data_IF_381708618687
#
_entry.id   IF_381708618687
#
_cell.length_a   1.000
_cell.length_b   1.000
_cell.length_c   1.000
_cell.angle_alpha   90.00
_cell.angle_beta   90.00
_cell.angle_gamma   90.00
#
_symmetry.space_group_name_H-M   'P 1'
#
loop_
_entity.id
_entity.type
_entity.pdbx_description
1 polymer ?
#
# COMPACT_ATOMS: atom_id res chain seq x y z
N UNK A 1 15.35 -7.40 -24.31
CA UNK A 1 14.36 -6.96 -24.22
C UNK A 1 13.64 -5.47 -25.03
N UNK A 2 12.43 -5.55 -25.33
CA UNK A 2 11.66 -4.15 -26.39
C UNK A 2 10.90 -3.45 -25.74
N UNK A 3 10.88 -1.38 -25.82
CA UNK A 3 10.19 -0.89 -24.74
C UNK A 3 9.22 -0.20 -26.48
N UNK A 4 7.56 0.19 -25.72
CA UNK A 4 7.21 0.49 -26.62
C UNK A 4 7.24 2.11 -26.16
N UNK A 5 8.09 2.99 -27.25
CA UNK A 5 7.63 4.63 -26.34
C UNK A 5 7.33 5.65 -27.67
N UNK A 6 6.71 6.85 -27.18
CA UNK A 6 6.83 7.47 -28.14
C UNK A 6 7.46 8.96 -28.05
N UNK A 7 8.84 8.66 -27.63
CA UNK A 7 10.53 9.76 -27.58
C UNK A 7 11.01 10.48 -28.87
N UNK A 8 11.15 11.63 -28.47
CA UNK A 8 12.23 12.38 -29.94
C UNK A 8 13.27 11.62 -30.08
N UNK A 9 13.01 10.99 -31.62
CA UNK A 9 14.27 10.13 -32.11
C UNK A 9 15.97 10.35 -31.68
N UNK A 10 16.10 11.53 -31.35
CA UNK A 10 17.18 12.11 -31.11
C UNK A 10 17.65 11.88 -29.61
N UNK A 11 16.55 11.53 -28.72
CA UNK A 11 16.90 10.91 -27.11
C UNK A 11 17.32 9.55 -27.05
N UNK A 12 18.28 9.86 -26.45
CA UNK A 12 19.06 8.37 -26.08
C UNK A 12 18.48 7.84 -24.44
N UNK A 13 17.89 6.39 -24.61
CA UNK A 13 17.43 5.90 -23.23
C UNK A 13 18.12 4.55 -22.92
N UNK A 14 17.80 4.53 -21.61
CA UNK A 14 18.17 3.12 -20.92
C UNK A 14 17.18 2.63 -19.88
N UNK A 15 17.81 1.30 -19.32
CA UNK A 15 16.39 0.31 -18.66
C UNK A 15 17.47 0.75 -16.92
N UNK A 16 17.30 1.15 -15.84
CA UNK A 16 17.87 0.62 -14.79
C UNK A 16 17.27 -0.46 -14.39
N UNK A 17 17.48 -1.84 -13.83
CA UNK A 17 16.89 -2.78 -12.81
C UNK A 17 17.76 -3.10 -11.52
N UNK A 18 17.15 -3.45 -10.75
CA UNK A 18 17.59 -3.85 -9.33
C UNK A 18 16.62 -4.88 -8.97
N UNK A 19 16.98 -5.86 -7.75
CA UNK A 19 16.69 -6.89 -7.11
C UNK A 19 16.48 -6.74 -5.99
N UNK A 20 15.22 -6.59 -5.37
CA UNK A 20 14.75 -5.83 -4.02
C UNK A 20 14.17 -7.07 -3.21
N UNK A 21 14.12 -6.91 -1.52
CA UNK A 21 13.41 -7.22 -0.60
C UNK A 21 12.69 -6.13 0.46
N UNK A 22 11.72 -6.14 0.05
CA UNK A 22 10.97 -4.90 0.39
C UNK A 22 11.79 -3.29 -0.05
N UNK A 23 12.40 -2.31 1.20
CA UNK A 23 13.73 -1.75 0.20
C UNK A 23 14.88 -1.58 0.29
N UNK A 24 15.15 -3.53 0.69
CA UNK A 24 16.67 -4.00 0.88
C UNK A 24 17.48 -4.05 -0.79
N UNK A 25 18.20 -3.69 -0.97
CA UNK A 25 18.88 -3.92 -2.19
C UNK A 25 19.67 -5.50 -2.32
N UNK A 26 19.35 -6.60 -2.81
CA UNK A 26 19.55 -7.98 -2.74
C UNK A 26 21.29 -7.78 -3.50
N UNK A 27 21.55 -7.20 -4.65
CA UNK A 27 22.78 -6.92 -5.31
C UNK A 27 23.10 -5.79 -5.89
N UNK A 28 23.62 -5.23 -6.45
CA UNK A 28 24.20 -4.20 -7.67
C UNK A 28 23.11 -4.01 -8.74
N UNK A 29 22.31 -2.70 -8.34
CA UNK A 29 21.37 -2.73 -9.37
C UNK A 29 22.72 -2.56 -11.13
N UNK A 30 21.64 -3.43 -12.08
CA UNK A 30 22.05 -3.30 -13.56
C UNK A 30 21.47 -2.05 -14.49
N UNK A 31 22.27 -1.76 -15.41
CA UNK A 31 21.92 -0.91 -16.07
C UNK A 31 22.19 -1.17 -17.35
N UNK A 32 21.18 -1.18 -18.80
CA UNK A 32 21.60 -1.04 -19.83
C UNK A 32 22.17 -0.34 -20.60
N UNK A 33 22.47 -1.00 -21.91
CA UNK A 33 23.37 -0.09 -22.94
C UNK A 33 22.22 1.35 -23.11
N UNK A 34 23.00 2.61 -23.62
CA UNK A 34 21.74 3.41 -23.88
C UNK A 34 22.08 3.28 -25.60
N UNK A 35 20.28 3.57 -26.20
CA UNK A 35 19.83 3.40 -27.18
C UNK A 35 19.56 4.59 -27.68
N UNK A 36 19.10 4.89 -29.03
CA UNK A 36 18.52 5.81 -29.29
C UNK A 36 17.27 5.24 -30.02
N UNK A 37 15.98 6.27 -30.40
CA UNK A 37 15.10 6.06 -30.81
C UNK A 37 14.89 5.26 -32.70
N UNK A 38 15.74 5.50 -32.85
CA UNK A 38 15.99 5.15 -34.33
C UNK A 38 15.96 3.09 -34.39
N UNK A 39 16.11 2.83 -33.48
CA UNK A 39 16.07 1.48 -33.29
C UNK A 39 15.14 0.77 -33.02
N UNK A 40 13.89 1.36 -32.83
CA UNK A 40 12.86 1.17 -32.37
C UNK A 40 12.66 0.30 -30.46
N UNK A 41 13.60 1.19 -29.68
CA UNK A 41 14.10 0.91 -28.18
C UNK A 41 14.48 -0.67 -28.15
N UNK A 42 14.71 -1.22 -29.41
CA UNK A 42 15.09 -2.54 -29.09
C UNK A 42 16.93 -3.06 -28.49
N UNK A 43 16.72 -3.68 -27.51
CA UNK A 43 17.81 -3.70 -26.17
C UNK A 43 18.43 -5.46 -27.29
N UNK A 44 18.33 -6.27 -26.43
CA UNK A 44 18.18 -7.56 -26.86
C UNK A 44 19.14 -7.75 -26.02
N UNK A 45 19.81 -7.39 -24.71
CA UNK A 45 21.00 -7.38 -24.43
C UNK A 45 20.67 -8.48 -23.19
N UNK A 46 21.35 -9.38 -22.32
CA UNK A 46 21.04 -9.92 -20.74
C UNK A 46 21.74 -9.23 -20.24
N UNK A 47 20.37 -8.85 -18.86
CA UNK A 47 21.25 -8.38 -17.54
C UNK A 47 20.84 -8.83 -16.70
N UNK A 48 22.77 -8.98 -16.84
CA UNK A 48 23.23 -10.59 -15.46
C UNK A 48 23.13 -9.41 -13.89
N UNK A 49 22.62 -10.26 -12.83
CA UNK A 49 22.50 -9.56 -11.52
C UNK A 49 23.84 -10.56 -11.03
N UNK A 50 24.23 -9.94 -9.84
CA UNK A 50 25.39 -10.63 -8.67
C UNK A 50 24.78 -11.03 -7.85
N UNK A 51 23.61 -12.28 -8.26
CA UNK A 51 23.18 -12.98 -6.74
C UNK A 51 22.68 -14.80 -8.16
N UNK A 52 23.22 -15.64 -7.01
CA UNK A 52 22.47 -16.94 -7.26
C UNK A 52 21.08 -17.35 -7.32
N UNK A 53 20.67 -17.77 -8.24
CA UNK A 53 18.92 -18.24 -8.06
C UNK A 53 18.70 -18.93 -6.86
N UNK A 54 19.35 -19.43 -5.91
CA UNK A 54 19.06 -20.30 -4.86
C UNK A 54 18.89 -19.02 -3.59
N UNK A 55 19.63 -18.33 -3.80
CA UNK A 55 19.68 -17.12 -2.83
C UNK A 55 18.86 -16.13 -2.45
N UNK A 56 17.93 -16.10 -4.04
CA UNK A 56 16.79 -15.02 -3.90
C UNK A 56 15.67 -15.75 -2.99
N UNK A 57 14.90 -14.64 -1.87
CA UNK A 57 14.44 -15.09 -1.55
C UNK A 57 12.18 -14.85 -2.15
N UNK A 58 11.83 -15.66 -1.44
CA UNK A 58 10.41 -15.55 -2.19
C UNK A 58 9.84 -14.56 -2.36
N UNK A 59 9.68 -13.60 -1.57
CA UNK A 59 9.29 -12.08 -2.08
C UNK A 59 10.14 -11.23 -2.85
N UNK A 60 10.73 -11.83 -3.60
CA UNK A 60 12.08 -10.82 -4.54
C UNK A 60 10.65 -10.11 -5.57
N UNK A 61 11.24 -8.91 -5.45
CA UNK A 61 10.83 -7.98 -6.49
C UNK A 61 11.73 -7.65 -7.15
N UNK A 62 11.53 -7.68 -8.58
CA UNK A 62 12.73 -7.28 -9.98
C UNK A 62 11.36 -5.39 -10.91
N UNK A 63 12.33 -4.40 -9.97
CA UNK A 63 12.20 -3.12 -9.93
C UNK A 63 12.91 -2.62 -11.80
N UNK A 64 12.23 -1.92 -12.19
CA UNK A 64 12.56 -1.26 -13.84
C UNK A 64 12.27 0.07 -13.73
N UNK A 65 13.07 1.07 -14.15
CA UNK A 65 13.13 2.46 -14.48
C UNK A 65 13.45 2.76 -15.85
N UNK A 66 12.42 3.37 -16.67
CA UNK A 66 13.64 3.80 -17.90
C UNK A 66 13.55 5.17 -17.43
N UNK A 67 14.81 5.34 -18.00
CA UNK A 67 15.33 7.09 -17.95
C UNK A 67 15.63 7.25 -19.33
N UNK A 68 15.18 8.78 -20.18
CA UNK A 68 15.86 9.39 -21.02
C UNK A 68 16.96 10.07 -20.81
N UNK A 69 18.37 10.04 -21.58
CA UNK A 69 19.21 11.06 -20.79
C UNK A 69 19.88 11.74 -21.80
N UNK A 70 20.27 12.75 -21.25
CA UNK A 70 20.90 14.31 -22.15
C UNK A 70 22.29 14.23 -21.37
N UNK A 71 23.37 14.20 -22.27
CA UNK A 71 24.73 14.31 -21.98
C UNK A 71 24.56 16.47 -21.61
N UNK A 72 25.35 16.43 -20.98
CA UNK A 72 25.77 18.05 -20.48
C UNK A 72 26.31 18.69 -21.64
N UNK A 73 25.07 19.20 -22.25
CA UNK A 73 25.29 20.46 -23.24
C UNK A 73 26.61 21.48 -22.35
N UNK A 74 27.95 22.26 -22.58
CA UNK A 74 28.27 22.89 -22.02
C UNK A 74 28.07 24.15 -23.20
N UNK A 75 26.99 24.48 -23.09
CA UNK A 75 26.37 26.04 -23.09
C UNK A 75 26.79 27.33 -22.26
N UNK A 76 27.44 28.07 -23.28
CA UNK A 76 27.78 29.43 -22.10
C UNK A 76 26.69 30.34 -22.02
N UNK A 77 26.22 30.59 -20.64
CA UNK A 77 25.97 31.46 -20.26
C UNK A 77 24.64 32.00 -21.30
N UNK A 78 23.49 31.77 -21.21
CA UNK A 78 22.25 32.45 -21.66
C UNK A 78 21.09 32.07 -20.69
N UNK A 79 21.29 33.86 -19.97
CA UNK A 79 20.26 34.24 -19.33
C UNK A 79 18.70 33.96 -20.40
N UNK A 80 17.85 32.86 -20.06
CA UNK A 80 15.84 32.81 -20.69
C UNK A 80 16.05 32.15 -19.96
N UNK A 81 14.87 32.08 -18.81
CA UNK A 81 14.79 31.12 -17.89
C UNK A 81 13.22 30.88 -18.81
N UNK A 82 13.76 29.52 -18.97
CA UNK A 82 12.86 27.85 -19.38
C UNK A 82 12.31 27.91 -17.84
N UNK A 83 10.99 27.87 -17.55
CA UNK A 83 10.16 27.36 -16.71
C UNK A 83 10.58 26.17 -16.17
N UNK A 84 10.78 25.92 -15.51
CA UNK A 84 11.20 24.47 -14.19
C UNK A 84 10.15 23.47 -14.75
N UNK A 85 10.16 22.53 -15.59
CA UNK A 85 9.31 21.11 -16.30
C UNK A 85 9.02 20.98 -14.96
N UNK A 86 8.10 20.37 -14.83
CA UNK A 86 7.37 19.57 -13.52
C UNK A 86 7.48 18.44 -13.22
N UNK A 87 9.17 17.67 -13.94
CA UNK A 87 9.48 16.94 -13.68
C UNK A 87 11.00 16.65 -13.18
N UNK A 88 10.86 15.80 -11.97
CA UNK A 88 12.26 15.90 -11.17
C UNK A 88 13.16 15.13 -11.73
N UNK A 89 14.08 16.05 -12.37
CA UNK A 89 15.34 15.32 -13.66
C UNK A 89 16.51 15.26 -12.44
N UNK A 90 17.45 13.17 -12.71
CA UNK A 90 18.48 13.15 -11.56
C UNK A 90 19.94 13.67 -12.30
N UNK A 91 20.57 14.11 -11.70
CA UNK A 91 21.76 14.09 -11.99
C UNK A 91 22.81 13.54 -11.78
N UNK A 92 23.09 12.12 -12.15
CA UNK A 92 24.02 11.04 -11.88
C UNK A 92 25.25 10.68 -13.11
N UNK A 93 26.28 10.88 -12.47
CA UNK A 93 27.79 10.52 -13.32
C UNK A 93 27.90 11.49 -14.24
N UNK A 94 27.28 12.71 -14.24
CA UNK A 94 27.75 13.99 -15.28
C UNK A 94 26.76 13.84 -16.28
N UNK A 95 25.60 12.83 -16.47
CA UNK A 95 24.29 13.38 -17.26
C UNK A 95 23.09 13.58 -16.38
N UNK A 96 22.58 14.15 -17.30
CA UNK A 96 20.34 14.34 -16.90
C UNK A 96 20.19 13.42 -17.09
N UNK A 97 19.22 12.45 -16.91
CA UNK A 97 18.33 11.55 -16.29
C UNK A 97 16.75 11.97 -16.56
N UNK A 98 16.09 11.33 -17.07
CA UNK A 98 14.38 11.95 -17.43
C UNK A 98 13.74 11.09 -16.58
N UNK A 99 13.35 10.75 -15.80
CA UNK A 99 12.15 9.58 -15.69
C UNK A 99 11.60 9.64 -16.90
N UNK A 100 11.14 8.22 -17.33
CA UNK A 100 9.91 8.28 -18.24
C UNK A 100 8.66 7.19 -17.70
N UNK A 101 9.04 5.64 -17.18
CA UNK A 101 8.32 5.32 -16.76
C UNK A 101 9.12 4.12 -15.58
N UNK A 102 8.04 3.54 -14.95
CA UNK A 102 8.68 2.17 -13.97
C UNK A 102 7.88 1.51 -14.11
N UNK A 103 7.79 0.08 -13.70
CA UNK A 103 7.41 -0.93 -13.76
C UNK A 103 7.81 -2.09 -12.56
N UNK A 104 7.22 -2.89 -11.57
CA UNK A 104 7.81 -3.90 -10.99
C UNK A 104 7.36 -5.13 -11.14
N UNK A 105 7.77 -5.91 -11.00
CA UNK A 105 7.46 -7.33 -11.12
C UNK A 105 7.73 -8.21 -10.04
N UNK A 106 7.11 -9.00 -9.21
CA UNK A 106 7.80 -10.58 -8.50
C UNK A 106 8.45 -11.17 -9.70
N UNK A 107 9.13 -11.91 -9.08
CA UNK A 107 10.07 -12.87 -9.52
C UNK A 107 9.39 -14.58 -9.52
N UNK A 108 9.08 -14.47 -8.23
CA UNK A 108 8.42 -15.34 -8.20
C UNK A 108 6.86 -15.50 -8.49
N UNK A 109 6.11 -16.41 -8.65
CA UNK A 109 4.25 -16.16 -8.76
C UNK A 109 3.57 -16.39 -7.36
N UNK A 110 2.24 -16.40 -7.68
CA UNK A 110 1.21 -17.00 -6.74
C UNK A 110 1.84 -18.29 -6.18
N UNK A 111 2.10 -19.25 -7.14
CA UNK A 111 2.32 -20.45 -6.66
C UNK A 111 4.01 -20.56 -5.77
N UNK A 112 4.64 -19.31 -6.12
CA UNK A 112 6.22 -19.71 -5.63
C UNK A 112 6.98 -20.53 -6.88
N UNK A 113 6.17 -20.67 -7.87
CA UNK A 113 6.96 -20.66 -9.14
C UNK A 113 7.79 -19.62 -9.52
N UNK A 114 9.03 -20.38 -9.87
CA UNK A 114 9.99 -19.17 -10.43
C UNK A 114 9.69 -18.65 -12.26
N UNK A 115 9.56 -17.18 -12.14
CA UNK A 115 8.69 -17.23 -13.58
C UNK A 115 9.94 -17.37 -14.88
N UNK A 116 9.28 -17.91 -15.89
CA UNK A 116 10.30 -18.08 -17.35
C UNK A 116 9.27 -17.79 -18.42
N UNK A 117 10.07 -17.36 -19.48
CA UNK A 117 9.52 -16.82 -20.40
C UNK A 117 9.40 -15.64 -21.32
N UNK A 118 8.56 -15.26 -21.81
CA UNK A 118 8.39 -13.92 -21.99
C UNK A 118 7.28 -13.13 -21.58
N UNK A 119 7.72 -12.30 -21.21
CA UNK A 119 6.66 -11.53 -20.43
C UNK A 119 6.28 -9.84 -20.46
N UNK A 120 5.21 -9.26 -20.77
CA UNK A 120 5.20 -7.72 -21.29
C UNK A 120 4.78 -6.82 -20.20
N UNK A 121 5.27 -6.04 -19.38
CA UNK A 121 5.06 -4.82 -18.38
C UNK A 121 4.57 -3.88 -18.87
N UNK A 122 3.79 -3.73 -18.23
CA UNK A 122 2.72 -1.98 -18.62
C UNK A 122 2.93 -1.15 -17.62
N UNK A 123 3.50 -0.27 -17.82
CA UNK A 123 4.56 0.85 -16.87
C UNK A 123 4.02 1.68 -16.33
N UNK A 124 4.00 2.53 -15.20
CA UNK A 124 3.63 3.87 -14.52
C UNK A 124 4.29 4.73 -14.89
N UNK A 125 3.68 6.53 -15.60
CA UNK A 125 4.42 7.41 -15.43
C UNK A 125 4.05 8.32 -14.72
N UNK A 126 3.91 8.13 -13.52
CA UNK A 126 3.85 9.13 -12.56
C UNK A 126 5.19 8.38 -11.06
N UNK A 127 6.38 9.22 -11.36
CA UNK A 127 7.21 9.28 -10.08
C UNK A 127 6.94 9.64 -8.75
N UNK A 128 7.36 8.49 -7.75
CA UNK A 128 7.43 9.47 -6.57
C UNK A 128 8.67 10.27 -6.29
N UNK A 129 8.41 11.23 -5.52
CA UNK A 129 10.01 12.01 -4.92
C UNK A 129 11.40 11.70 -5.09
N UNK A 130 10.69 10.65 -3.85
CA UNK A 130 11.96 9.54 -3.57
C UNK A 130 11.73 8.22 -3.73
N UNK A 131 13.00 8.21 -4.35
CA UNK A 131 13.62 7.24 -5.35
C UNK A 131 15.14 5.79 -4.67
N UNK A 132 14.49 4.87 -4.47
CA UNK A 132 15.96 3.99 -3.94
C UNK A 132 16.82 3.18 -5.06
N UNK A 133 18.31 4.03 -4.89
CA UNK A 133 18.93 3.44 -6.30
C UNK A 133 18.11 4.19 -7.63
N UNK A 134 17.42 4.81 -7.28
CA UNK A 134 16.95 5.22 -8.96
C UNK A 134 15.99 4.23 -9.75
N UNK A 135 15.51 3.86 -8.68
CA UNK A 135 14.43 2.59 -8.38
C UNK A 135 13.14 2.81 -7.37
N UNK A 136 11.66 2.02 -8.14
CA UNK A 136 10.70 2.64 -6.98
C UNK A 136 10.62 1.17 -6.39
N UNK A 137 11.07 0.82 -5.63
CA UNK A 137 10.86 -0.53 -4.92
C UNK A 137 9.23 -0.48 -4.00
N UNK A 138 8.88 0.78 -3.12
CA UNK A 138 7.44 1.01 -2.54
C UNK A 138 6.86 0.66 -3.46
N UNK A 139 6.95 0.98 -4.95
CA UNK A 139 5.67 1.06 -5.79
C UNK A 139 4.91 -0.47 -6.35
N UNK A 140 3.77 -0.47 -6.65
CA UNK A 140 3.21 -1.98 -6.81
C UNK A 140 3.80 -2.67 -8.11
N UNK A 141 3.70 -3.87 -7.71
CA UNK A 141 4.07 -5.05 -8.83
C UNK A 141 2.68 -5.02 -9.97
N UNK A 142 1.63 -4.64 -9.65
CA UNK A 142 0.87 -4.71 -10.47
C UNK A 142 1.24 -3.65 -11.57
N UNK A 143 0.46 -4.48 -12.76
CA UNK A 143 1.33 -3.51 -14.17
C UNK A 143 0.12 -2.09 -14.72
N UNK A 144 0.49 -1.53 -15.12
CA UNK A 144 -0.99 -0.74 -15.55
C UNK A 144 -1.87 -1.12 -16.49
N UNK A 145 -3.28 -1.05 -16.32
CA UNK A 145 -4.37 -2.09 -16.94
C UNK A 145 -4.94 -0.99 -18.13
N UNK A 146 -4.23 0.27 -18.63
CA UNK A 146 -4.29 1.15 -19.89
C UNK A 146 -3.59 0.61 -20.63
N UNK A 147 -3.32 -0.87 -20.99
CA UNK A 147 -2.36 -1.14 -21.92
C UNK A 147 -2.51 -0.50 -23.23
N UNK A 148 -3.51 -0.10 -23.86
CA UNK A 148 -3.32 1.19 -25.26
C UNK A 148 -2.38 2.48 -25.08
N UNK A 149 -2.32 2.23 -23.80
CA UNK A 149 -2.07 4.50 -23.64
C UNK A 149 -0.80 4.20 -22.91
N UNK A 150 -0.53 2.66 -22.36
CA UNK A 150 1.18 2.50 -21.37
C UNK A 150 2.39 2.62 -22.04
N UNK A 151 3.17 2.77 -21.65
CA UNK A 151 4.20 2.27 -22.10
C UNK A 151 4.75 0.91 -21.51
N UNK A 152 5.10 0.08 -22.51
CA UNK A 152 5.05 -1.63 -22.20
C UNK A 152 7.04 -1.91 -22.19
N UNK A 153 6.95 -2.62 -21.48
CA UNK A 153 8.29 -3.18 -21.44
C UNK A 153 8.36 -5.01 -21.93
N UNK A 154 8.71 -5.48 -22.83
CA UNK A 154 8.69 -6.47 -22.37
C UNK A 154 10.36 -6.92 -22.27
N UNK A 155 10.28 -8.48 -21.52
CA UNK A 155 11.06 -9.09 -20.91
C UNK A 155 11.34 -10.18 -21.26
N UNK A 156 12.07 -11.06 -21.17
CA UNK A 156 12.62 -12.53 -21.24
C UNK A 156 13.04 -12.85 -20.02
N UNK A 157 12.16 -13.50 -18.91
CA UNK A 157 12.58 -14.35 -18.28
C UNK A 157 13.73 -16.25 -18.70
N UNK A 158 15.29 -16.79 -18.11
CA UNK A 158 15.46 -17.26 -18.58
C UNK A 158 14.25 -19.16 -18.83
N UNK A 159 14.31 -19.42 -19.75
CA UNK A 159 13.35 -20.49 -19.97
C UNK A 159 14.44 -22.09 -19.62
N UNK A 160 13.74 -22.84 -18.50
CA UNK A 160 14.44 -23.62 -18.49
C UNK A 160 13.65 -24.86 -19.22
N UNK A 161 14.51 -25.96 -19.91
CA UNK A 161 14.23 -26.55 -20.90
C UNK A 161 13.42 -28.42 -20.23
N UNK A 162 13.79 -28.48 -18.84
CA UNK A 162 13.02 -30.07 -18.15
C UNK A 162 11.96 -29.77 -17.38
N UNK A 163 11.88 -29.03 -16.42
CA UNK A 163 10.61 -28.80 -15.56
C UNK A 163 11.09 -27.45 -14.65
N UNK A 164 9.59 -27.05 -14.34
CA UNK A 164 9.80 -25.52 -13.42
C UNK A 164 9.83 -25.96 -12.20
N UNK A 165 10.90 -24.33 -12.01
CA UNK A 165 11.37 -24.78 -10.51
C UNK A 165 10.37 -23.71 -9.63
N UNK A 166 10.41 -24.19 -8.59
CA UNK A 166 9.21 -24.12 -6.95
C UNK A 166 10.20 -23.20 -5.87
N UNK A 167 10.19 -22.68 -4.99
CA UNK A 167 10.68 -22.33 -4.54
C UNK A 167 10.50 -23.47 -3.06
N UNK A 168 11.05 -23.63 -1.86
CA UNK A 168 11.34 -24.63 -1.61
C UNK A 168 9.67 -24.35 -0.18
N UNK A 169 9.33 -25.58 -0.37
CA UNK A 169 8.55 -26.08 0.75
C UNK A 169 8.75 -25.75 2.20
N UNK A 170 8.00 -25.23 3.12
CA UNK A 170 8.77 -25.15 4.77
C UNK A 170 9.54 -25.84 5.15
N UNK A 171 9.07 -27.42 5.22
CA UNK A 171 9.45 -28.53 5.87
C UNK A 171 10.93 -28.24 5.51
N UNK A 172 11.66 -28.34 3.91
CA UNK A 172 12.62 -28.15 3.24
C UNK A 172 14.04 -27.00 3.83
N UNK A 173 12.46 -25.71 4.37
CA UNK A 173 13.81 -24.48 4.89
C UNK A 173 13.93 -25.33 6.16
N UNK A 174 13.50 -25.58 7.01
CA UNK A 174 13.68 -25.83 8.85
C UNK A 174 14.51 -26.97 8.58
N UNK A 175 14.30 -28.07 7.17
CA UNK A 175 15.35 -28.87 7.50
C UNK A 175 16.88 -28.83 7.21
N UNK A 176 16.76 -27.32 6.11
CA UNK A 176 18.04 -27.03 5.95
C UNK A 176 18.73 -25.92 7.05
N UNK A 177 17.69 -25.23 7.51
CA UNK A 177 17.99 -24.64 9.32
C UNK A 177 19.08 -25.79 10.35
N UNK A 178 18.34 -26.74 10.26
CA UNK A 178 18.93 -28.04 11.09
C UNK A 178 20.27 -28.19 10.58
N UNK A 179 20.30 -28.30 9.38
CA UNK A 179 22.04 -29.17 8.75
C UNK A 179 22.92 -27.92 9.38
N UNK A 180 22.68 -26.62 9.38
CA UNK A 180 23.11 -25.31 9.58
C UNK A 180 23.72 -25.66 11.05
N UNK A 181 22.89 -25.29 11.84
CA UNK A 181 22.79 -25.11 13.31
C UNK A 181 23.41 -26.97 13.90
N UNK A 182 23.55 -27.76 13.25
CA UNK A 182 24.39 -28.55 14.01
C UNK A 182 25.51 -28.43 13.42
N UNK A 183 26.44 -27.78 12.27
CA UNK A 183 27.41 -27.69 12.06
C UNK A 183 28.18 -26.76 12.78
N UNK A 184 27.13 -25.55 13.59
CA UNK A 184 27.60 -24.25 13.83
C UNK A 184 28.02 -25.00 15.39
N UNK A 185 26.89 -25.59 16.03
CA UNK A 185 27.34 -26.23 17.44
C UNK A 185 28.12 -26.61 18.10
N UNK A 186 29.68 -26.26 17.04
CA UNK A 186 31.04 -26.66 17.73
C UNK A 186 31.25 -25.30 18.15
N UNK A 187 30.66 -23.88 17.81
CA UNK A 187 31.36 -22.44 18.02
C UNK A 187 31.02 -21.54 18.94
N UNK A 188 29.13 -22.08 19.81
CA UNK A 188 28.21 -21.03 20.34
C UNK A 188 28.43 -21.40 21.62
N UNK A 189 29.68 -21.37 22.33
CA UNK A 189 29.45 -20.45 23.56
C UNK A 189 29.33 -19.47 24.11
N UNK A 190 28.35 -19.30 24.36
CA UNK A 190 28.08 -17.46 24.58
C UNK A 190 29.04 -16.45 24.88
N UNK A 191 29.15 -15.96 23.48
CA UNK A 191 29.81 -15.15 23.58
C UNK A 191 29.77 -13.48 23.60
N UNK A 192 27.92 -13.36 24.90
CA UNK A 192 27.82 -11.86 24.47
C UNK A 192 28.36 -11.28 26.37
N UNK A 193 29.62 -10.62 26.43
CA UNK A 193 29.96 -10.39 27.71
C UNK A 193 29.03 -9.27 27.94
N UNK A 194 28.69 -8.88 29.19
CA UNK A 194 27.97 -7.95 29.69
C UNK A 194 27.71 -7.19 28.77
N UNK A 195 28.85 -6.39 28.77
CA UNK A 195 28.69 -4.80 27.83
C UNK A 195 28.12 -5.20 26.56
N UNK A 196 27.89 -6.12 25.35
CA UNK A 196 27.51 -6.09 24.33
C UNK A 196 25.90 -6.48 24.80
N UNK A 197 24.96 -6.92 25.34
CA UNK A 197 23.93 -7.04 26.08
C UNK A 197 23.18 -5.31 26.21
N UNK A 198 24.24 -4.63 26.82
CA UNK A 198 23.64 -2.97 26.95
C UNK A 198 23.44 -2.36 25.66
N UNK A 199 24.78 -2.54 24.71
CA UNK A 199 24.14 -1.81 23.58
C UNK A 199 23.05 -2.59 23.12
N UNK A 200 23.05 -4.09 22.67
CA UNK A 200 22.07 -4.51 22.13
C UNK A 200 20.67 -3.88 22.93
N UNK A 201 20.50 -4.25 23.97
CA UNK A 201 19.25 -3.27 24.23
C UNK A 201 19.13 -1.82 24.05
N UNK A 202 19.96 -0.82 23.63
CA UNK A 202 19.40 0.28 23.33
C UNK A 202 19.35 0.38 21.88
N UNK A 203 19.82 -0.81 21.59
CA UNK A 203 19.38 -0.94 19.93
C UNK A 203 17.84 -1.21 19.61
N UNK A 204 17.71 -2.19 20.30
CA UNK A 204 16.38 -2.86 20.28
C UNK A 204 15.27 -1.89 21.02
N UNK A 205 15.32 -0.69 21.65
CA UNK A 205 14.95 0.21 22.05
C UNK A 205 14.87 1.28 21.41
N UNK A 206 15.25 1.23 19.85
CA UNK A 206 15.02 2.22 19.00
C UNK A 206 13.86 2.33 18.03
N UNK A 207 13.49 3.40 18.13
CA UNK A 207 12.01 3.33 16.95
C UNK A 207 12.48 3.14 15.53
N UNK A 208 11.28 2.35 14.94
CA UNK A 208 11.13 1.84 14.26
C UNK A 208 11.68 2.18 12.43
N UNK A 209 11.96 3.90 12.57
CA UNK A 209 12.26 4.72 11.45
C UNK A 209 13.72 5.04 11.83
N UNK A 210 14.47 4.03 12.35
CA UNK A 210 16.06 3.72 13.02
C UNK A 210 16.22 2.88 11.91
N UNK A 211 17.20 3.60 10.97
CA UNK A 211 18.11 2.46 10.15
C UNK A 211 19.11 1.79 11.41
N UNK A 212 19.26 0.24 11.09
CA UNK A 212 20.67 -0.44 11.28
C UNK A 212 21.98 -0.52 10.14
N UNK A 213 22.91 0.13 11.32
CA UNK A 213 24.62 0.10 10.65
C UNK A 213 24.58 -1.65 10.40
N UNK A 214 25.76 -1.87 9.28
CA UNK A 214 26.18 -3.18 8.99
C UNK A 214 26.80 -4.06 10.66
N UNK A 215 27.20 -3.25 11.51
CA UNK A 215 27.81 -3.68 12.66
C UNK A 215 26.89 -3.96 13.54
N UNK A 216 26.00 -3.14 14.10
CA UNK A 216 24.70 -3.11 14.05
C UNK A 216 23.85 -4.63 13.68
N UNK A 217 24.01 -4.95 12.61
CA UNK A 217 22.50 -6.41 12.19
C UNK A 217 23.70 -7.37 12.59
N UNK A 218 25.21 -7.00 12.23
CA UNK A 218 26.31 -8.59 12.46
C UNK A 218 25.83 -8.67 14.06
N UNK A 219 25.64 -7.95 14.78
CA UNK A 219 25.67 -7.80 16.54
C UNK A 219 24.41 -8.78 16.98
N UNK A 220 23.39 -8.18 16.30
CA UNK A 220 22.10 -8.84 16.78
C UNK A 220 21.77 -9.90 15.92
N UNK A 221 22.06 -10.18 14.66
CA UNK A 221 22.45 -11.81 14.28
C UNK A 221 23.37 -12.28 14.88
N UNK A 222 24.23 -12.33 15.57
CA UNK A 222 25.00 -13.20 16.36
C UNK A 222 24.84 -13.35 18.12
N UNK A 223 23.77 -12.24 18.18
CA UNK A 223 23.13 -12.55 19.25
C UNK A 223 21.61 -13.14 19.48
N UNK A 224 21.34 -13.84 18.21
CA UNK A 224 19.64 -14.20 18.15
C UNK A 224 19.24 -14.57 18.98
N UNK A 225 19.85 -16.13 19.86
CA UNK A 225 19.74 -16.99 20.55
C UNK A 225 19.46 -16.38 22.18
N UNK A 226 20.10 -15.27 22.17
CA UNK A 226 19.79 -13.84 23.42
C UNK A 226 18.37 -13.31 23.38
N UNK A 227 18.12 -12.64 22.23
CA UNK A 227 16.89 -12.12 21.50
C UNK A 227 15.78 -12.72 21.66
N UNK A 228 15.81 -14.01 21.13
CA UNK A 228 14.70 -15.25 21.21
C UNK A 228 14.26 -15.43 23.16
N UNK A 229 15.38 -15.35 23.57
CA UNK A 229 14.99 -16.02 25.14
C UNK A 229 14.92 -14.82 25.78
N UNK A 230 15.42 -13.56 25.62
CA UNK A 230 15.76 -12.40 27.11
C UNK A 230 14.20 -11.03 26.35
N UNK A 231 14.64 -11.27 24.76
CA UNK A 231 13.65 -9.74 24.15
C UNK A 231 13.17 -10.01 23.29
N UNK A 232 11.35 -10.24 23.77
CA UNK A 232 10.34 -10.92 22.66
C UNK A 232 9.91 -9.72 21.67
N UNK A 233 10.34 -8.57 21.89
CA UNK A 233 10.17 -7.75 21.07
C UNK A 233 11.17 -7.38 20.27
N UNK A 234 12.13 -8.01 20.16
CA UNK A 234 13.65 -7.95 19.60
C UNK A 234 13.03 -8.18 17.66
N UNK A 235 12.39 -9.05 17.97
CA UNK A 235 11.55 -9.92 16.33
C UNK A 235 11.57 -8.75 15.19
N UNK A 236 11.49 -7.26 15.06
CA UNK A 236 11.89 -6.42 13.73
C UNK A 236 12.88 -5.99 13.87
N UNK A 237 13.58 -5.69 14.84
CA UNK A 237 14.87 -5.50 14.64
C UNK A 237 15.70 -6.57 14.13
N UNK A 238 15.77 -8.06 14.72
CA UNK A 238 16.41 -9.53 14.32
C UNK A 238 15.92 -9.36 13.03
N UNK A 239 14.57 -9.44 11.81
CA UNK A 239 14.12 -9.54 10.64
C UNK A 239 15.17 -8.67 9.65
N UNK A 240 15.25 -6.81 10.41
CA UNK A 240 16.12 -6.02 9.75
C UNK A 240 17.58 -6.51 9.72
N UNK A 241 18.14 -7.49 10.39
CA UNK A 241 19.76 -7.27 10.96
C UNK A 241 19.91 -8.58 9.80
N UNK A 242 19.16 -9.33 9.03
CA UNK A 242 19.42 -10.65 7.79
C UNK A 242 19.44 -10.00 6.66
N UNK A 243 21.13 -10.28 6.20
CA UNK A 243 21.06 -9.78 4.54
C UNK A 243 20.03 -11.10 4.35
N UNK A 244 19.18 -10.63 3.02
CA UNK A 244 18.16 -11.41 2.53
C UNK A 244 18.51 -12.57 1.30
N UNK A 245 19.89 -11.64 0.75
CA UNK A 245 20.69 -12.42 -0.25
C UNK A 245 21.20 -13.91 -0.31
N UNK A 246 20.89 -14.53 0.80
CA UNK A 246 21.79 -15.66 1.53
C UNK A 246 20.74 -16.53 1.93
N UNK A 247 20.86 -17.74 1.36
CA UNK A 247 19.97 -18.96 1.98
C UNK A 247 19.87 -19.36 3.46
N UNK A 248 21.24 -19.50 3.82
CA UNK A 248 21.65 -20.41 4.69
C UNK A 248 20.56 -19.19 5.89
N UNK A 249 20.93 -17.83 5.64
CA UNK A 249 20.41 -16.47 7.12
C UNK A 249 19.33 -17.04 6.90
N UNK A 250 18.70 -16.93 5.36
CA UNK A 250 16.82 -16.66 5.64
C UNK A 250 16.47 -17.95 6.11
N UNK A 251 17.00 -19.02 5.89
CA UNK A 251 16.47 -20.76 6.43
C UNK A 251 16.74 -20.19 7.93
N UNK A 252 17.41 -19.63 8.88
CA UNK A 252 17.76 -19.61 10.19
C UNK A 252 16.77 -18.72 10.88
N UNK A 253 16.48 -17.96 9.90
CA UNK A 253 15.68 -16.69 10.39
C UNK A 253 14.41 -17.45 10.67
N UNK A 254 14.22 -17.92 9.40
CA UNK A 254 12.30 -18.71 9.44
C UNK A 254 12.32 -19.47 10.34
N UNK A 255 13.15 -20.53 10.78
CA UNK A 255 12.92 -21.16 12.20
C UNK A 255 12.98 -20.41 13.08
N UNK A 256 13.36 -19.17 13.55
CA UNK A 256 13.60 -18.43 14.97
C UNK A 256 12.45 -17.86 15.15
N UNK A 257 11.54 -17.67 13.82
CA UNK A 257 10.73 -16.82 13.69
C UNK A 257 9.46 -17.39 14.03
N UNK A 258 9.20 -18.89 13.73
CA UNK A 258 8.39 -19.92 14.12
C UNK A 258 8.63 -20.33 15.87
N UNK A 259 9.50 -20.79 15.56
CA UNK A 259 9.95 -20.73 17.51
C UNK A 259 9.56 -20.01 18.67
N UNK A 260 9.06 -18.41 17.77
CA UNK A 260 9.17 -17.31 18.34
C UNK A 260 7.60 -17.14 18.38
N UNK A 261 6.86 -17.84 17.15
CA UNK A 261 5.33 -17.52 16.87
C UNK A 261 4.62 -18.61 17.53
N UNK A 262 5.18 -20.12 17.40
CA UNK A 262 4.50 -21.58 18.09
C UNK A 262 4.84 -21.36 19.63
N UNK A 263 6.08 -21.05 20.66
CA UNK A 263 5.89 -21.16 21.94
C UNK A 263 5.42 -19.82 22.45
N UNK A 264 4.67 -19.12 22.03
CA UNK A 264 4.25 -18.13 22.51
C UNK A 264 3.09 -17.49 22.52
N UNK A 265 2.09 -17.98 21.09
CA UNK A 265 1.09 -17.25 20.58
C UNK A 265 -0.18 -18.49 19.94
N UNK A 266 -0.93 -18.80 20.53
CA UNK A 266 -2.24 -19.58 19.88
C UNK A 266 -2.78 -18.79 19.12
N UNK A 267 -2.71 -19.33 17.67
CA UNK A 267 -3.01 -18.78 16.56
C UNK A 267 -3.92 -18.00 16.44
N UNK A 268 -4.60 -18.19 16.93
CA UNK A 268 -6.49 -18.06 17.15
C UNK A 268 -6.73 -17.26 18.10
N UNK A 269 -6.02 -16.87 19.23
CA UNK A 269 -6.46 -16.15 20.80
C UNK A 269 -5.95 -14.85 20.70
N UNK A 270 -5.05 -14.18 19.90
CA UNK A 270 -4.47 -12.78 19.91
C UNK A 270 -4.14 -12.23 18.69
N UNK A 271 -5.52 -11.81 17.94
CA UNK A 271 -5.36 -10.96 16.92
C UNK A 271 -6.04 -9.87 17.07
N UNK A 272 -5.95 -8.72 17.80
CA UNK A 272 -7.00 -7.67 18.15
C UNK A 272 -8.36 -8.29 18.66
N UNK A 273 -8.83 -7.34 19.73
CA UNK A 273 -10.20 -7.19 19.84
C UNK A 273 -10.87 -6.68 18.88
N UNK A 274 -12.41 -6.84 18.50
CA UNK A 274 -13.15 -6.39 17.43
C UNK A 274 -12.55 -4.58 17.54
N UNK A 275 -12.88 -4.05 18.84
CA UNK A 275 -12.78 -2.52 19.08
C UNK A 275 -11.38 -2.23 18.54
N UNK A 276 -10.07 -2.61 19.04
CA UNK A 276 -8.82 -2.27 18.89
C UNK A 276 -8.74 -2.77 17.67
N UNK A 277 -8.81 -3.43 16.71
CA UNK A 277 -9.08 -3.97 15.38
C UNK A 277 -9.90 -2.84 14.77
N UNK A 278 -11.02 -2.43 15.50
CA UNK A 278 -11.12 -0.94 14.49
C UNK A 278 -10.70 0.03 14.18
N UNK A 279 -9.63 0.50 15.12
CA UNK A 279 -9.00 1.42 15.68
C UNK A 279 -7.96 1.68 14.53
N UNK A 280 -7.34 0.31 13.80
CA UNK A 280 -6.17 -0.08 13.24
C UNK A 280 -6.78 -0.29 11.49
N UNK A 281 -8.20 -0.45 11.22
CA UNK A 281 -8.57 -0.99 10.37
C UNK A 281 -8.47 -0.15 9.15
N UNK A 282 -8.38 1.05 9.31
CA UNK A 282 -7.78 2.29 8.15
C UNK A 282 -6.15 1.68 7.81
N UNK A 283 -5.50 1.32 8.49
CA UNK A 283 -4.26 0.97 7.96
C UNK A 283 -3.71 -0.23 7.49
N UNK A 284 -4.25 -1.12 8.09
CA UNK A 284 -4.39 -2.61 7.84
C UNK A 284 -5.23 -2.72 6.20
N UNK A 285 -6.34 -1.83 6.00
CA UNK A 285 -6.66 -1.55 4.09
C UNK A 285 -5.52 -1.04 3.31
N UNK A 286 -4.76 -0.28 4.26
CA UNK A 286 -3.53 0.01 3.18
C UNK A 286 -2.35 -0.65 2.95
N UNK A 287 -2.24 -1.48 4.02
CA UNK A 287 -0.83 -2.70 3.61
C UNK A 287 -1.55 -3.70 2.48
N UNK A 288 -2.67 -4.07 2.53
CA UNK A 288 -3.10 -4.57 1.43
C UNK A 288 -3.03 -4.34 -0.31
N UNK A 289 -2.29 -2.91 -0.28
CA UNK A 289 -1.56 -1.95 -1.30
C UNK A 289 -0.16 -2.97 -1.70
N UNK A 290 0.45 -3.37 -0.77
CA UNK A 290 2.10 -3.92 -0.55
C UNK A 290 1.74 -5.17 -1.07
N UNK A 291 0.55 -5.74 -0.61
CA UNK A 291 0.82 -6.84 -0.67
C UNK A 291 0.93 -7.79 -2.18
N UNK A 292 1.87 -8.50 -3.05
CA UNK A 292 2.35 -8.50 -4.20
C UNK A 292 0.72 -9.82 -4.83
N UNK A 293 0.18 -10.59 -3.78
CA UNK A 293 -0.74 -11.75 -4.15
C UNK A 293 -2.23 -11.48 -3.79
N UNK A 294 -2.97 -11.66 -4.37
CA UNK A 294 -4.16 -11.42 -3.68
C UNK A 294 -5.05 -12.34 -2.55
N UNK A 295 -3.99 -13.68 -2.62
CA UNK A 295 -4.85 -14.41 -1.72
C UNK A 295 -3.25 -14.24 -0.63
N UNK A 296 -4.21 -13.74 0.86
CA UNK A 296 -2.96 -13.28 1.91
C UNK A 296 -3.32 -13.88 2.96
N UNK A 297 -2.50 -13.86 4.18
CA UNK A 297 -3.23 -14.21 5.46
C UNK A 297 -3.54 -12.73 5.85
N UNK A 298 -3.81 -11.90 5.51
CA UNK A 298 -4.06 -10.23 5.92
C UNK A 298 -6.02 -10.45 5.20
N UNK A 299 -5.97 -10.67 3.82
CA UNK A 299 -7.04 -10.55 3.26
C UNK A 299 -7.74 -11.44 3.50
N UNK A 300 -7.62 -12.50 4.36
CA UNK A 300 -8.88 -13.58 4.56
C UNK A 300 -8.96 -13.53 6.42
N UNK A 301 -7.87 -12.51 6.49
CA UNK A 301 -8.01 -11.94 8.45
C UNK A 301 -9.48 -11.08 8.07
N UNK A 302 -9.08 -9.83 7.72
CA UNK A 302 -10.09 -9.03 7.38
C UNK A 302 -11.33 -9.12 6.93
N UNK A 303 -11.77 -10.05 6.09
CA UNK A 303 -12.63 -10.86 5.47
C UNK A 303 -13.31 -12.30 6.49
N UNK A 304 -12.46 -12.59 7.52
CA UNK A 304 -13.07 -13.25 8.55
C UNK A 304 -13.68 -12.22 9.53
N UNK A 305 -12.98 -11.03 10.06
CA UNK A 305 -13.73 -10.46 10.40
C UNK A 305 -14.33 -9.55 10.40
N UNK A 306 -14.64 -9.26 9.01
CA UNK A 306 -15.13 -8.15 8.70
C UNK A 306 -17.14 -8.91 8.75
N UNK A 307 -17.27 -10.46 8.05
CA UNK A 307 -18.41 -11.50 8.27
C UNK A 307 -18.50 -11.77 9.82
N UNK A 308 -17.97 -11.85 10.75
CA UNK A 308 -18.04 -11.84 11.99
C UNK A 308 -19.06 -10.31 12.56
N UNK A 309 -18.02 -9.42 12.44
CA UNK A 309 -18.64 -8.28 13.02
C UNK A 309 -18.99 -7.35 11.72
N UNK A 310 -20.31 -6.85 11.79
CA UNK A 310 -20.71 -5.99 10.60
C UNK A 310 -20.27 -4.34 10.86
N UNK A 311 -20.01 -4.50 12.19
CA UNK A 311 -19.66 -2.97 12.15
C UNK A 311 -18.10 -2.95 11.36
N UNK A 312 -17.23 -3.98 11.48
CA UNK A 312 -16.13 -3.49 11.10
C UNK A 312 -16.18 -3.90 9.43
N UNK A 313 -17.22 -5.20 9.26
CA UNK A 313 -17.66 -4.89 7.31
C UNK A 313 -18.17 -3.94 6.95
N UNK A 314 -19.07 -3.01 7.80
CA UNK A 314 -19.55 -1.54 6.77
C UNK A 314 -18.32 -0.63 6.83
N UNK A 315 -17.11 -1.12 7.65
CA UNK A 315 -15.83 0.10 7.60
C UNK A 315 -14.84 -0.55 6.50
N UNK A 316 -14.51 -1.77 6.54
CA UNK A 316 -14.14 -2.34 5.67
C UNK A 316 -14.85 -1.97 4.12
N UNK A 317 -15.72 -2.36 3.70
CA UNK A 317 -16.75 -2.18 2.89
C UNK A 317 -16.34 -0.33 2.29
N UNK A 318 -16.51 0.22 3.12
CA UNK A 318 -16.10 1.87 2.57
C UNK A 318 -15.00 2.41 2.28
N UNK A 319 -14.06 2.07 3.00
CA UNK A 319 -12.68 1.99 2.95
C UNK A 319 -12.17 1.44 1.45
N UNK A 320 -12.31 0.26 1.32
CA UNK A 320 -11.87 -0.50 -0.03
C UNK A 320 -13.13 0.26 -1.19
N UNK A 321 -13.92 0.67 -1.01
CA UNK A 321 -14.94 0.97 -1.98
C UNK A 321 -14.43 2.71 -2.41
N UNK A 322 -14.04 3.28 -1.63
CA UNK A 322 -13.53 4.48 -1.74
C UNK A 322 -12.50 4.84 -2.79
N UNK A 323 -11.76 3.35 -2.83
CA UNK A 323 -10.38 3.36 -3.89
C UNK A 323 -10.18 2.49 -4.83
N UNK A 324 -11.46 1.56 -4.92
CA UNK A 324 -11.74 0.36 -5.85
C UNK A 324 -11.92 1.15 -7.51
N UNK A 325 -11.70 2.51 -7.75
CA UNK A 325 -11.97 3.24 -8.91
C UNK A 325 -10.69 4.07 -9.03
N UNK A 326 -9.20 3.47 -8.23
CA UNK A 326 -7.65 3.80 -8.74
C UNK A 326 -7.57 2.13 -9.16
N UNK A 327 -6.98 2.69 -10.45
CA UNK A 327 -6.51 1.37 -11.37
C UNK A 327 -5.53 0.26 -10.96
N UNK A 328 -4.31 0.56 -10.01
CA UNK A 328 -3.52 0.06 -9.39
C UNK A 328 -4.13 -0.82 -8.41
N UNK A 329 -5.36 -0.72 -8.04
CA UNK A 329 -5.83 -1.50 -6.52
C UNK A 329 -7.31 -1.92 -6.85
N UNK A 330 -7.91 -1.80 -8.36
CA UNK A 330 -9.05 -1.90 -8.64
C UNK A 330 -9.60 -3.26 -8.18
N UNK A 331 -9.15 -4.06 -8.99
CA UNK A 331 -8.60 -5.44 -8.98
C UNK A 331 -9.19 -5.99 -7.61
N UNK A 332 -8.10 -6.07 -6.41
CA UNK A 332 -7.76 -6.79 -4.97
C UNK A 332 -8.19 -5.93 -4.80
N UNK A 333 -9.24 -4.95 -4.68
CA UNK A 333 -10.20 -4.20 -3.59
C UNK A 333 -11.15 -4.75 -4.20
N UNK A 334 -11.77 -5.29 -5.55
CA UNK A 334 -12.82 -5.22 -6.03
C UNK A 334 -13.32 -7.08 -5.79
N UNK A 335 -12.20 -7.55 -5.93
CA UNK A 335 -12.68 -9.35 -5.62
C UNK A 335 -12.98 -9.20 -3.53
N UNK A 336 -12.27 -8.25 -2.99
CA UNK A 336 -12.23 -8.55 -1.61
C UNK A 336 -14.26 -7.87 -0.88
N UNK A 337 -14.29 -6.96 -1.86
CA UNK A 337 -15.74 -6.36 -1.62
C UNK A 337 -16.47 -7.33 -2.43
N UNK A 338 -16.25 -8.06 -3.42
CA UNK A 338 -17.05 -9.01 -3.93
C UNK A 338 -17.30 -10.64 -2.79
N UNK A 339 -16.62 -11.07 -2.19
CA UNK A 339 -16.30 -12.05 -1.25
C UNK A 339 -16.95 -11.70 -0.08
N UNK A 340 -17.34 -10.48 0.52
CA UNK A 340 -18.01 -9.86 1.13
C UNK A 340 -18.94 -10.05 1.14
N UNK A 341 -19.39 -9.67 -0.02
CA UNK A 341 -20.90 -9.31 -0.24
C UNK A 341 -21.60 -10.46 -0.48
N UNK A 342 -20.69 -11.50 -0.87
CA UNK A 342 -21.04 -13.16 -1.42
C UNK A 342 -21.29 -13.99 0.37
N UNK A 343 -20.56 -13.41 1.18
CA UNK A 343 -20.61 -13.76 2.90
C UNK A 343 -21.70 -13.35 3.55
N UNK A 344 -22.00 -11.85 3.49
CA UNK A 344 -23.08 -11.44 3.82
C UNK A 344 -24.50 -10.57 3.05
N UNK A 345 -24.96 -11.56 2.36
CA UNK A 345 -26.08 -11.11 1.52
C UNK A 345 -27.07 -10.09 2.36
N UNK A 346 -27.68 -10.47 3.81
CA UNK A 346 -28.67 -9.69 4.34
C UNK A 346 -27.76 -8.33 4.69
N UNK A 347 -26.28 -7.91 4.32
CA UNK A 347 -25.64 -6.48 4.87
C UNK A 347 -25.55 -6.22 3.63
N UNK A 348 -25.73 -6.36 2.56
CA UNK A 348 -25.98 -5.80 0.76
C UNK A 348 -26.94 -4.71 0.94
N UNK A 349 -28.08 -5.15 1.30
CA UNK A 349 -29.26 -4.34 1.50
C UNK A 349 -28.96 -3.19 1.63
N UNK A 350 -28.72 -3.33 3.53
CA UNK A 350 -28.10 -1.66 3.84
C UNK A 350 -27.18 -0.92 3.35
N UNK A 351 -26.12 -1.49 2.95
CA UNK A 351 -24.92 -1.46 1.97
C UNK A 351 -25.38 -0.07 0.42
N UNK A 352 -26.29 -0.84 -0.08
CA UNK A 352 -27.21 -0.79 -1.29
C UNK A 352 -27.73 0.74 -0.98
N UNK A 353 -28.60 0.78 -0.20
CA UNK A 353 -29.20 1.88 0.46
C UNK A 353 -28.35 3.24 0.75
N UNK A 354 -26.97 3.07 1.27
CA UNK A 354 -26.40 3.94 1.45
C UNK A 354 -25.59 4.42 0.31
N UNK A 355 -25.42 3.72 -1.02
CA UNK A 355 -24.55 3.95 -2.05
C UNK A 355 -25.61 4.56 -3.17
N UNK A 356 -27.41 4.49 -2.83
CA UNK A 356 -28.35 5.14 -3.24
C UNK A 356 -28.12 6.26 -2.79
N UNK A 357 -28.44 6.66 -1.63
CA UNK A 357 -28.36 7.70 -0.76
C UNK A 357 -27.05 8.92 -1.14
N UNK A 358 -26.04 8.01 -1.15
CA UNK A 358 -24.31 8.79 -1.70
C UNK A 358 -24.77 9.23 -3.66
N UNK A 359 -25.04 8.77 -3.90
CA UNK A 359 -25.61 8.69 -5.47
C UNK A 359 -26.46 9.95 -5.39
N UNK A 360 -27.32 10.14 -4.64
CA UNK A 360 -28.59 11.16 -4.77
C UNK A 360 -27.97 12.55 -4.17
N UNK A 361 -27.10 12.45 -3.07
CA UNK A 361 -26.56 13.74 -2.67
C UNK A 361 -25.17 14.04 -3.45
N UNK A 362 -24.77 13.01 -4.43
CA UNK A 362 -23.61 13.57 -5.39
C UNK A 362 -24.66 13.77 -6.86
N UNK A 363 -25.36 14.08 -7.12
CA UNK A 363 -26.45 14.59 -7.86
C UNK A 363 -26.47 15.59 -7.58
N UNK A 364 -27.28 16.22 -6.21
CA UNK A 364 -27.68 17.15 -5.80
C UNK A 364 -26.74 18.38 -5.52
N UNK A 365 -25.36 17.77 -4.99
CA UNK A 365 -24.40 18.79 -5.36
C UNK A 365 -23.88 19.57 -6.41
N UNK A 366 -23.79 18.30 -7.13
CA UNK A 366 -23.56 18.84 -8.75
C UNK A 366 -24.71 20.07 -8.95
N UNK A 367 -25.69 19.89 -9.29
CA UNK A 367 -26.69 20.60 -9.45
C UNK A 367 -26.72 21.90 -8.30
N UNK A 368 -26.37 22.08 -7.51
CA UNK A 368 -26.33 22.85 -6.71
C UNK A 368 -24.87 23.76 -7.34
N UNK A 369 -23.94 23.17 -7.36
CA UNK A 369 -22.73 24.12 -8.54
C UNK A 369 -22.97 24.24 -9.49
N UNK A 370 -23.95 23.87 -10.03
CA UNK A 370 -23.66 24.15 -11.32
C UNK A 370 -25.34 25.69 -11.48
N UNK A 371 -26.23 25.62 -10.89
CA UNK A 371 -27.01 26.90 -10.37
C UNK A 371 -26.46 28.23 -9.30
N UNK A 372 -25.44 27.71 -8.63
CA UNK A 372 -24.52 28.66 -7.56
C UNK A 372 -24.35 29.70 -8.76
N UNK A 373 -23.89 29.41 -10.44
CA UNK A 373 -23.48 30.28 -11.18
C UNK A 373 -24.65 31.20 -11.96
N UNK A 374 -25.78 30.75 -11.58
CA UNK A 374 -26.88 31.45 -11.96
C UNK A 374 -28.43 31.93 -10.90
N UNK A 375 -27.67 31.77 -9.94
CA UNK A 375 -29.40 31.96 -8.84
C UNK A 375 -28.44 32.55 -7.85
N UNK A 376 -28.83 33.29 -6.88
CA UNK A 376 -28.78 34.00 -5.74
C UNK A 376 -28.75 33.06 -4.27
N UNK A 377 -27.70 33.07 -3.24
CA UNK A 377 -27.87 32.18 -2.34
C UNK A 377 -29.42 31.48 -1.81
N UNK A 378 -30.28 32.41 -1.81
CA UNK A 378 -31.54 32.36 -1.30
C UNK A 378 -32.87 31.58 -2.16
N UNK A 379 -32.46 31.87 -3.53
CA UNK A 379 -32.91 30.78 -4.52
C UNK A 379 -32.02 29.74 -4.44
N UNK A 380 -31.06 29.40 -4.29
CA UNK A 380 -30.42 28.34 -4.58
C UNK A 380 -30.88 27.20 -3.23
N UNK A 381 -31.12 27.85 -1.74
CA UNK A 381 -31.42 26.96 -1.05
C UNK A 381 -32.75 26.42 -0.95
N UNK A 382 -33.81 27.43 -1.50
CA UNK A 382 -34.84 27.55 -1.89
C UNK A 382 -35.10 25.81 -2.85
N UNK A 383 -34.43 26.21 -4.59
CA UNK A 383 -34.32 24.98 -4.86
C UNK A 383 -33.76 23.74 -4.64
N UNK A 384 -32.70 23.51 -3.80
CA UNK A 384 -32.45 22.65 -2.53
C UNK A 384 -33.12 21.77 -1.99
N UNK A 385 -34.25 22.68 -1.42
CA UNK A 385 -35.37 22.15 -0.47
C UNK A 385 -36.40 21.37 -1.10
N UNK A 386 -36.61 22.33 -2.43
CA UNK A 386 -37.75 21.56 -3.41
C UNK A 386 -37.00 20.43 -4.20
N UNK A 387 -36.17 20.24 -4.63
CA UNK A 387 -35.17 18.75 -4.74
C UNK A 387 -35.48 17.80 -3.73
N UNK A 388 -34.73 18.18 -2.33
CA UNK A 388 -35.11 17.14 -1.33
C UNK A 388 -36.50 16.34 -1.21
N UNK A 389 -37.58 18.00 -1.33
CA UNK A 389 -38.78 17.30 -0.91
C UNK A 389 -39.25 16.50 -1.69
N UNK A 390 -38.78 16.11 -3.38
CA UNK A 390 -39.30 14.80 -4.52
C UNK A 390 -38.95 13.21 -3.92
N UNK A 391 -40.38 12.65 -4.30
CA UNK A 391 -40.67 11.41 -3.13
C UNK A 391 -39.28 10.68 -3.77
N UNK A 392 -38.67 10.64 -4.67
CA UNK A 392 -37.24 10.17 -4.90
C UNK A 392 -35.83 10.26 -4.24
N UNK A 393 -36.05 11.71 -3.97
CA UNK A 393 -34.88 12.16 -2.67
C UNK A 393 -35.49 11.17 -1.25
N UNK A 394 -36.66 11.82 -1.11
CA UNK A 394 -36.67 11.26 0.17
C UNK A 394 -37.05 9.86 0.31
N UNK A 395 -37.25 8.79 -0.20
CA UNK A 395 -37.06 7.38 0.00
C UNK A 395 -35.29 7.25 0.30
N UNK A 396 -34.99 7.32 -1.19
CA UNK A 396 -33.29 6.76 -0.97
C UNK A 396 -32.99 7.98 0.50
N UNK A 397 -32.70 8.94 0.89
CA UNK A 397 -32.42 9.77 1.96
C UNK A 397 -32.59 8.81 3.13
N UNK A 398 -33.98 8.59 3.39
CA UNK A 398 -34.51 8.20 4.98
C UNK A 398 -34.17 6.50 5.11
N UNK A 399 -34.33 6.58 6.44
CA UNK A 399 -34.55 5.32 7.20
C UNK A 399 -33.59 4.20 6.30
N UNK A 400 -32.31 5.03 6.90
CA UNK A 400 -30.69 3.94 6.57
C UNK A 400 -29.74 4.04 7.43
N UNK A 401 -28.99 3.10 8.06
CA UNK A 401 -27.99 3.23 8.66
C UNK A 401 -26.71 4.45 7.64
N UNK A 402 -26.44 5.15 8.90
CA UNK A 402 -25.24 5.93 8.77
C UNK A 402 -23.99 5.21 8.04
N UNK A 403 -23.03 5.68 7.30
CA UNK A 403 -22.32 5.35 6.85
C UNK A 403 -21.02 5.67 7.70
N UNK A 404 -21.42 6.54 8.69
CA UNK A 404 -20.21 7.20 9.74
C UNK A 404 -20.36 6.08 10.66
N UNK A 405 -21.40 5.60 11.44
CA UNK A 405 -21.38 5.39 12.64
C UNK A 405 -22.96 4.14 12.22
N UNK A 406 -22.81 3.08 12.19
CA UNK A 406 -23.57 1.56 11.73
C UNK A 406 -25.01 1.29 12.89
N UNK A 407 -24.48 2.22 13.69
CA UNK A 407 -25.17 2.31 14.84
C UNK A 407 -26.24 3.24 14.92
N UNK A 408 -26.50 4.00 13.74
CA UNK A 408 -27.16 5.43 13.99
C UNK A 408 -27.98 5.03 12.51
N UNK A 409 -29.37 5.35 12.86
CA UNK A 409 -30.30 5.73 11.64
C UNK A 409 -30.61 6.51 11.57
N UNK A 410 -30.64 7.05 10.06
CA UNK A 410 -30.78 8.44 9.44
C UNK A 410 -32.30 8.15 9.54
N UNK A 411 -33.20 8.63 10.25
CA UNK A 411 -34.54 8.55 9.47
C UNK A 411 -35.36 9.57 8.50
N UNK A 412 -36.12 9.97 9.16
CA UNK A 412 -36.66 11.40 8.55
C UNK A 412 -35.59 12.63 8.14
N UNK A 413 -35.36 13.29 6.89
CA UNK A 413 -34.83 14.42 6.66
C UNK A 413 -35.26 15.31 7.45
N UNK A 414 -35.07 16.54 8.24
CA UNK A 414 -35.44 17.62 8.43
C UNK A 414 -35.33 18.90 7.32
N UNK A 415 -35.80 18.53 5.99
CA UNK A 415 -35.37 19.68 4.76
C UNK A 415 -35.50 20.89 5.60
N UNK A 416 -36.00 21.45 6.15
CA UNK A 416 -35.75 22.85 6.27
C UNK A 416 -34.56 23.52 7.20
N UNK A 417 -34.11 22.67 7.80
CA UNK A 417 -32.86 22.64 8.56
C UNK A 417 -31.40 22.54 7.72
N UNK A 418 -31.79 22.01 6.79
CA UNK A 418 -30.86 21.29 5.44
C UNK A 418 -30.02 22.46 4.64
N UNK A 419 -28.73 23.04 4.26
CA UNK A 419 -28.57 24.16 3.55
C UNK A 419 -26.82 23.64 3.05
N UNK A 420 -26.19 24.61 2.17
CA UNK A 420 -25.25 24.05 1.37
C UNK A 420 -24.05 25.42 2.20
N UNK A 421 -22.86 24.98 2.24
CA UNK A 421 -21.76 25.93 2.49
C UNK A 421 -21.18 26.93 1.20
N UNK A 422 -21.16 28.05 1.30
CA UNK A 422 -20.93 28.75 0.41
C UNK A 422 -19.28 28.38 0.07
N UNK A 423 -18.42 27.48 -0.19
CA UNK A 423 -17.11 26.94 -0.57
C UNK A 423 -17.14 26.80 -1.73
N UNK A 424 -16.35 27.09 -2.42
CA UNK A 424 -16.15 26.56 -4.04
C UNK A 424 -16.87 24.99 -4.28
N UNK A 425 -16.54 23.88 -3.05
CA UNK A 425 -17.09 23.00 -3.58
C UNK A 425 -18.63 22.44 -2.90
N UNK A 426 -19.38 23.81 -2.23
CA UNK A 426 -20.47 24.24 -2.23
C UNK A 426 -21.01 22.60 -1.18
N UNK A 427 -20.46 22.28 0.03
CA UNK A 427 -20.86 20.53 0.86
C UNK A 427 -21.87 21.06 1.62
N UNK A 428 -22.75 20.26 1.37
CA UNK A 428 -24.34 19.97 1.75
C UNK A 428 -24.04 19.53 3.39
N UNK A 429 -25.27 20.24 4.17
CA UNK A 429 -25.45 19.52 5.32
C UNK A 429 -26.25 19.57 5.68
N UNK A 430 -27.02 18.06 5.99
CA UNK A 430 -28.38 17.50 5.91
C UNK A 430 -28.51 17.55 7.70
N UNK A 431 -29.77 17.34 7.93
CA UNK A 431 -29.86 17.14 9.67
C UNK A 431 -31.06 16.35 9.41
N UNK A 432 -31.21 15.23 10.20
CA UNK A 432 -31.77 13.81 10.52
C UNK A 432 -32.81 13.93 12.09
N UNK A 433 -34.09 13.77 11.82
CA UNK A 433 -34.35 13.55 12.83
C UNK A 433 -34.11 12.16 13.66
N UNK A 434 -33.48 11.97 15.02
CA UNK A 434 -33.51 10.75 15.80
C UNK A 434 -34.45 10.05 16.35
N UNK A 435 -35.17 9.55 16.37
CA UNK A 435 -36.05 8.86 16.68
C UNK A 435 -36.08 7.56 17.97
N UNK A 436 -34.37 7.54 17.69
CA UNK A 436 -33.38 6.66 18.73
C UNK A 436 -33.02 6.76 19.86
N UNK A 437 -32.69 7.88 20.01
CA UNK A 437 -31.99 9.16 21.04
C UNK A 437 -32.80 10.20 22.03
N UNK A 438 -34.44 10.43 21.53
CA UNK A 438 -34.31 11.57 22.21
C UNK A 438 -34.39 12.92 20.94
N UNK A 439 -34.64 14.41 21.46
CA UNK A 439 -34.71 15.34 20.33
C UNK A 439 -33.72 15.70 19.49
N UNK A 440 -32.55 15.41 20.17
CA UNK A 440 -30.93 15.76 19.61
C UNK A 440 -30.86 14.66 17.71
N UNK A 441 -31.01 16.39 17.02
CA UNK A 441 -30.84 15.68 15.58
C UNK A 441 -29.74 15.06 14.81
N UNK A 442 -29.64 14.19 14.18
CA UNK A 442 -28.09 14.21 13.51
C UNK A 442 -27.97 14.90 12.26
N UNK A 443 -26.72 15.62 12.81
CA UNK A 443 -26.04 16.44 11.32
C UNK A 443 -25.24 15.31 10.51
N UNK A 444 -25.14 15.26 9.50
CA UNK A 444 -24.07 15.30 8.37
C UNK A 444 -23.65 16.04 7.17
N UNK A 445 -22.55 15.98 7.14
CA UNK A 445 -21.84 17.01 6.10
C UNK A 445 -21.39 15.62 4.48
N UNK A 446 -21.91 16.34 3.59
CA UNK A 446 -21.64 15.66 2.48
C UNK A 446 -20.35 16.63 1.80
N UNK A 447 -19.27 15.93 1.45
CA UNK A 447 -18.55 16.90 0.93
C UNK A 447 -18.17 15.96 -0.38
N UNK A 448 -18.05 16.78 -1.95
CA UNK A 448 -17.65 15.99 -3.24
C UNK A 448 -16.77 16.77 -4.10
N UNK A 449 -15.58 16.75 -4.03
CA UNK A 449 -14.49 16.96 -4.29
C UNK A 449 -13.66 17.76 -3.78
N UNK A 450 -13.82 17.12 -2.41
CA UNK A 450 -11.87 17.76 -1.95
C UNK A 450 -11.97 16.26 -1.24
N UNK A 451 -10.97 15.95 -0.87
CA UNK A 451 -10.20 14.79 -0.83
C UNK A 451 -10.12 15.00 0.68
N UNK A 452 -10.64 13.95 1.65
CA UNK A 452 -10.79 13.68 2.83
C UNK A 452 -10.30 12.54 3.17
N UNK A 453 -8.94 12.25 2.67
CA UNK A 453 -8.71 10.79 3.09
C UNK A 453 -7.48 11.54 4.63
N UNK A 454 -6.69 12.99 4.63
CA UNK A 454 -6.17 13.32 5.54
C UNK A 454 -6.90 13.61 6.63
N UNK A 455 -8.07 14.30 6.52
CA UNK A 455 -9.28 14.50 7.57
C UNK A 455 -9.03 13.23 8.52
N UNK A 456 -9.79 12.34 7.73
CA UNK A 456 -10.00 10.92 8.32
C UNK A 456 -8.52 10.50 9.14
N UNK A 457 -7.59 10.42 8.60
CA UNK A 457 -6.50 10.01 9.59
C UNK A 457 -5.93 10.93 10.49
N UNK A 458 -6.11 12.51 10.26
CA UNK A 458 -5.99 13.17 11.49
C UNK A 458 -7.32 12.86 12.69
N UNK A 459 -8.48 13.08 12.13
CA UNK A 459 -9.34 12.30 13.58
C UNK A 459 -9.44 10.53 14.09
N UNK A 460 -8.81 9.90 13.15
CA UNK A 460 -8.58 8.71 13.74
C UNK A 460 -7.30 9.14 14.93
N UNK A 461 -6.07 9.64 14.41
CA UNK A 461 -4.98 10.01 15.33
C UNK A 461 -5.32 10.80 16.32
N UNK A 462 -6.34 11.70 16.78
CA UNK A 462 -6.78 12.09 17.65
C UNK A 462 -7.80 11.38 18.44
N UNK A 463 -8.65 10.25 18.14
CA UNK A 463 -9.40 9.16 18.48
C UNK A 463 -8.25 8.36 19.20
N UNK A 464 -7.08 7.66 18.96
CA UNK A 464 -5.67 7.35 19.45
C UNK A 464 -5.27 8.11 20.69
N UNK A 465 -5.46 9.67 20.40
CA UNK A 465 -4.62 10.23 21.84
C UNK A 465 -5.33 10.00 22.76
N UNK A 466 -7.01 10.54 22.38
CA UNK A 466 -8.00 10.60 23.66
C UNK A 466 -7.87 9.14 24.50
N UNK A 467 -7.80 7.91 23.52
CA UNK A 467 -7.60 6.37 24.06
C UNK A 467 -6.84 6.50 24.88
N UNK A 468 -5.48 6.54 24.34
CA UNK A 468 -4.26 6.44 25.11
C UNK A 468 -4.31 7.42 26.65
N UNK A 469 -4.76 9.00 26.75
CA UNK A 469 -4.70 9.42 27.36
C UNK A 469 -6.14 9.25 28.81
N UNK A 470 -6.92 8.37 28.31
CA UNK A 470 -7.87 7.58 29.18
C UNK A 470 -7.27 6.11 29.95
N UNK A 471 -6.52 5.88 28.91
CA UNK A 471 -6.06 4.46 29.55
C UNK A 471 -4.72 4.63 30.55
N UNK A 472 -4.69 6.20 30.66
CA UNK A 472 -2.88 6.63 31.27
C UNK A 472 -4.07 7.74 32.67
N UNK A 473 -5.69 7.46 32.39
CA UNK A 473 -6.23 7.88 33.73
C UNK A 473 -6.76 9.79 34.09
N UNK A 474 -6.68 10.38 32.68
CA UNK A 474 -6.72 11.31 31.92
C UNK A 474 -8.22 11.58 30.68
N UNK A 475 -8.91 12.36 31.17
CA UNK A 475 -10.13 12.87 30.20
C UNK A 475 -9.84 14.08 29.94
N UNK A 476 -9.56 14.27 28.32
CA UNK A 476 -9.63 15.48 28.18
C UNK A 476 -10.96 16.10 27.22
N UNK A 477 -11.84 15.48 28.03
CA UNK A 477 -13.40 15.39 27.14
C UNK A 477 -13.91 15.32 25.80
#
# INVERSE_FOLDING_TARGET
MILCLFLSPSLQVHVRAGLFHGTELLCKTVVSSEISGKSDHIWNEPLEFDINTCDLPRMTRLCFAVYAVLDKVKTKKSTKTMNPSKYQTIRKSGKVHYPVAWVNTMVFDFKGQLRCGDITLHSWSSFPDELEEMLNPMGTVQTNPYTENATALHIKFPENKKQPYYYPPFDKIIEKAAEIASSDSANVSSRGGKKFLAVLKEILDRDPLSQLCENEMDLIWTLRQDCRENFPHALPKLLLSIKWNKLEDVAQCSCETECTACNKLDPKERLFHDEELSQYLLQLVQVLKYEPFLDCALSRFLLERALANRRIGQFLFWHLRSEVHIPAVSVQFGVILEAYCRGSVGHMKALSKQVEALNKLKTLNSLIKLNAMKLNRAKGKEAMHTCLKQNAYREALSDLQSPLNPCVILSELYVEKCKYMDSKMKPLWLVYNNKVFGEDSVGVIFKNGDDLRQDMLTLQMLRLMDLLWKEAGLDLR
#
